data_IF_374836402936
#
_entry.id   IF_374836402936
#
_cell.length_a   1.000
_cell.length_b   1.000
_cell.length_c   1.000
_cell.angle_alpha   90.00
_cell.angle_beta   90.00
_cell.angle_gamma   90.00
#
_symmetry.space_group_name_H-M   'P 1'
#
loop_
_entity.id
_entity.type
_entity.pdbx_description
1 polymer ?
#
# COMPACT_ATOMS: atom_id res chain seq x y z
N UNK A 1 0.49 52.65 -36.37
CA UNK A 1 1.38 51.62 -35.03
C UNK A 1 0.49 51.44 -33.61
N UNK A 2 -0.52 50.77 -34.08
CA UNK A 2 -1.84 50.22 -32.60
C UNK A 2 -2.30 48.98 -32.90
N UNK A 3 -1.79 47.94 -33.77
CA UNK A 3 -2.57 46.56 -34.09
C UNK A 3 -1.75 45.26 -33.55
N UNK A 4 -0.52 45.75 -32.78
CA UNK A 4 -0.14 44.37 -32.49
C UNK A 4 0.12 44.13 -31.00
N UNK A 5 -0.86 44.72 -30.06
CA UNK A 5 -0.72 44.44 -28.65
C UNK A 5 -1.98 43.70 -28.67
N UNK A 6 -2.49 43.05 -28.64
CA UNK A 6 -4.02 42.66 -28.48
C UNK A 6 -3.90 41.11 -28.53
N UNK A 7 -2.49 40.43 -29.53
CA UNK A 7 -2.45 39.32 -29.78
C UNK A 7 -1.94 38.66 -28.48
N UNK A 8 -0.62 39.60 -28.18
CA UNK A 8 0.57 39.15 -27.18
C UNK A 8 -0.17 39.17 -25.83
N UNK A 9 -1.58 40.33 -25.32
CA UNK A 9 -2.28 40.16 -24.43
C UNK A 9 -2.97 38.81 -24.24
N UNK A 10 -3.81 38.38 -25.33
CA UNK A 10 -4.23 36.94 -25.21
C UNK A 10 -3.57 36.16 -24.69
N UNK A 11 -2.39 36.01 -25.65
CA UNK A 11 -1.47 34.96 -25.51
C UNK A 11 -0.92 34.93 -24.51
N UNK A 12 -0.74 36.03 -23.29
CA UNK A 12 -0.13 35.69 -21.88
C UNK A 12 -1.32 35.08 -21.29
N UNK A 13 -2.62 35.74 -21.50
CA UNK A 13 -3.31 35.24 -20.46
C UNK A 13 -3.79 33.95 -20.73
N UNK A 14 -3.85 32.96 -21.83
CA UNK A 14 -3.91 31.77 -22.36
C UNK A 14 -2.77 31.61 -21.15
N UNK A 15 -1.57 31.63 -21.03
CA UNK A 15 -0.35 31.10 -20.57
C UNK A 15 -0.66 30.99 -18.51
N UNK A 16 -1.51 32.11 -18.79
CA UNK A 16 -1.47 32.06 -17.33
C UNK A 16 -2.54 31.29 -16.66
N UNK A 17 -3.71 31.34 -17.70
CA UNK A 17 -4.14 29.99 -16.99
C UNK A 17 -4.63 28.79 -17.63
N UNK A 18 -3.37 28.28 -18.14
CA UNK A 18 -2.55 27.09 -17.94
C UNK A 18 -1.83 26.86 -16.92
N UNK A 19 -1.00 27.72 -16.74
CA UNK A 19 -0.48 27.57 -15.43
C UNK A 19 -0.94 27.46 -14.27
N UNK A 20 -1.84 27.98 -13.73
CA UNK A 20 -3.48 27.86 -12.96
C UNK A 20 -4.24 26.54 -12.86
N UNK A 21 -3.94 25.63 -13.47
CA UNK A 21 -4.84 24.47 -13.83
C UNK A 21 -4.10 23.40 -13.29
N UNK A 22 -2.55 23.64 -12.73
CA UNK A 22 -1.98 22.39 -12.15
C UNK A 22 -1.79 22.40 -10.67
N UNK A 23 -1.96 23.21 -9.55
CA UNK A 23 -2.42 22.85 -8.69
C UNK A 23 -3.97 22.97 -7.66
N UNK A 24 -4.96 22.80 -8.67
CA UNK A 24 -6.12 22.49 -8.34
C UNK A 24 -6.54 20.60 -9.07
N UNK A 25 -6.13 19.89 -8.84
CA UNK A 25 -6.07 18.51 -8.56
C UNK A 25 -4.98 18.15 -7.33
N UNK A 26 -6.27 18.32 -6.35
CA UNK A 26 -5.93 17.40 -5.19
C UNK A 26 -5.64 16.23 -5.82
N UNK A 27 -4.28 15.80 -4.83
CA UNK A 27 -4.23 14.36 -5.08
C UNK A 27 -5.04 13.44 -4.23
N UNK A 28 -5.73 12.96 -4.37
CA UNK A 28 -6.53 11.97 -3.70
C UNK A 28 -5.94 11.37 -3.25
N UNK A 29 -5.43 11.33 -1.97
CA UNK A 29 -3.89 10.55 -1.27
C UNK A 29 -4.90 9.58 -0.19
N UNK A 30 -5.10 8.61 -0.93
CA UNK A 30 -5.18 7.33 0.23
C UNK A 30 -5.10 7.16 1.26
N UNK A 31 -4.82 7.89 1.76
CA UNK A 31 -3.71 8.21 3.36
C UNK A 31 -3.60 9.29 4.52
N UNK A 32 -3.57 9.52 5.62
CA UNK A 32 -4.04 10.44 6.10
C UNK A 32 -2.95 11.36 5.81
N UNK A 33 -2.46 12.88 6.01
CA UNK A 33 -1.81 14.07 5.56
C UNK A 33 -0.29 13.73 6.44
N UNK A 34 -0.72 13.37 7.52
CA UNK A 34 0.62 13.35 8.32
C UNK A 34 1.50 12.17 7.95
N UNK A 35 0.88 10.74 7.21
CA UNK A 35 1.67 9.97 6.89
C UNK A 35 2.62 10.04 5.34
N UNK A 36 2.20 11.39 4.64
CA UNK A 36 2.73 11.46 3.41
C UNK A 36 4.06 11.28 3.64
N UNK A 37 5.02 11.46 4.48
CA UNK A 37 6.84 11.68 4.28
C UNK A 37 6.84 10.27 4.66
N UNK A 38 6.16 9.28 5.11
CA UNK A 38 6.55 8.04 5.52
C UNK A 38 6.31 6.84 4.52
N UNK A 39 4.81 7.57 3.75
CA UNK A 39 4.59 6.48 2.64
C UNK A 39 5.49 6.88 0.93
N UNK A 40 5.70 8.47 1.32
CA UNK A 40 6.94 8.69 0.22
C UNK A 40 8.09 8.00 0.33
N UNK A 41 8.92 7.88 1.54
CA UNK A 41 10.16 6.73 1.72
C UNK A 41 9.87 5.66 1.67
N UNK A 42 8.40 4.81 1.97
CA UNK A 42 8.27 3.70 1.98
C UNK A 42 8.57 3.41 0.43
N UNK A 43 7.95 3.79 -0.53
CA UNK A 43 7.41 3.93 -1.96
C UNK A 43 8.86 3.87 -2.15
N UNK A 44 9.80 4.88 -2.42
CA UNK A 44 11.31 5.41 -2.76
C UNK A 44 12.12 3.73 -2.10
N UNK A 45 12.10 3.22 -1.28
CA UNK A 45 12.86 2.10 -0.61
C UNK A 45 12.36 1.02 -1.52
N UNK A 46 11.05 0.42 -2.00
CA UNK A 46 10.23 -0.10 -2.34
C UNK A 46 9.82 -1.53 -1.62
N UNK A 47 9.53 -0.82 -0.45
CA UNK A 47 8.68 -1.61 1.06
C UNK A 47 7.84 -1.79 1.11
N UNK A 48 6.81 -1.32 0.05
CA UNK A 48 5.23 -1.00 -0.24
C UNK A 48 4.47 -2.52 -1.37
N UNK A 49 4.16 -3.37 -1.10
CA UNK A 49 3.98 -4.55 -1.62
C UNK A 49 2.82 -3.37 -3.44
N UNK A 50 2.86 -4.66 -4.04
CA UNK A 50 1.84 -3.39 -5.50
C UNK A 50 0.42 -3.60 -5.26
N UNK A 51 0.28 -4.50 -3.96
CA UNK A 51 -1.28 -4.92 -3.95
C UNK A 51 -1.41 -3.83 -2.99
N UNK A 52 -0.55 -3.06 -2.63
CA UNK A 52 -0.92 -1.73 -1.68
C UNK A 52 -1.01 -0.32 -2.15
N UNK A 53 -1.27 -0.93 -3.67
CA UNK A 53 -1.25 0.62 -4.39
C UNK A 53 -2.74 0.45 -5.03
N UNK A 54 -3.36 2.05 -4.73
CA UNK A 54 -4.81 2.68 -5.27
C UNK A 54 -5.55 1.72 -3.58
N UNK A 55 -4.82 1.10 -3.08
CA UNK A 55 -5.92 1.09 -1.19
C UNK A 55 -6.14 2.38 -0.76
N UNK A 56 -7.15 2.44 -0.06
CA UNK A 56 -7.19 3.70 1.06
C UNK A 56 -6.70 3.14 2.24
N UNK A 57 -5.44 3.37 2.71
CA UNK A 57 -4.88 3.38 3.63
C UNK A 57 -5.33 3.80 5.13
N UNK A 58 -6.98 4.55 4.85
CA UNK A 58 -7.04 5.45 6.19
C UNK A 58 -8.21 4.36 6.83
N UNK A 59 -8.52 3.39 6.02
CA UNK A 59 -9.26 1.98 6.47
C UNK A 59 -8.18 1.13 7.65
N UNK A 60 -8.67 0.48 8.65
CA UNK A 60 -8.60 -0.62 9.47
C UNK A 60 -7.97 -1.86 8.18
N UNK A 61 -6.39 -2.23 8.50
CA UNK A 61 -6.09 -3.24 7.83
C UNK A 61 -6.33 -4.58 8.26
N UNK A 62 -6.89 -5.31 7.05
CA UNK A 62 -7.10 -6.74 7.35
C UNK A 62 -5.71 -7.81 7.92
N UNK A 63 -6.11 -9.00 8.61
CA UNK A 63 -5.81 -9.80 8.78
C UNK A 63 -4.52 -10.51 7.57
N UNK A 64 -5.12 -10.83 6.82
CA UNK A 64 -4.82 -10.98 5.46
C UNK A 64 -3.83 -10.25 4.86
N UNK A 65 -4.04 -9.09 4.68
CA UNK A 65 -3.05 -7.91 4.31
C UNK A 65 -1.93 -7.30 5.75
N UNK A 66 -2.13 -7.81 6.26
CA UNK A 66 -1.04 -7.54 7.38
C UNK A 66 -0.15 -8.67 7.44
N UNK A 67 -0.51 -9.96 6.80
CA UNK A 67 0.00 -10.91 6.52
C UNK A 67 1.19 -10.70 5.34
N UNK A 68 0.65 -10.04 4.10
CA UNK A 68 1.55 -9.48 3.05
C UNK A 68 2.19 -8.76 2.98
N UNK A 69 1.77 -7.47 3.98
CA UNK A 69 2.86 -6.58 3.89
C UNK A 69 4.14 -6.91 4.55
N UNK A 70 3.68 -7.75 5.78
CA UNK A 70 5.05 -8.59 6.93
C UNK A 70 5.97 -9.42 6.23
N UNK A 71 5.14 -10.05 5.44
CA UNK A 71 6.48 -11.53 4.48
C UNK A 71 6.95 -10.27 3.51
N UNK A 72 6.25 -9.46 2.83
CA UNK A 72 7.04 -8.76 2.02
C UNK A 72 8.08 -7.74 2.58
N UNK A 73 7.93 -6.61 3.71
CA UNK A 73 8.77 -6.49 4.64
C UNK A 73 10.18 -7.41 5.00
N UNK A 74 9.45 -8.52 5.17
CA UNK A 74 10.89 -9.89 5.92
C UNK A 74 11.50 -9.97 4.47
N UNK A 75 11.24 -10.16 3.79
CA UNK A 75 12.01 -11.02 2.15
C UNK A 75 12.41 -9.99 1.94
N UNK A 76 12.02 -8.23 1.53
CA UNK A 76 13.24 -6.84 1.05
C UNK A 76 13.70 -6.76 2.30
N UNK A 77 13.78 -6.86 3.72
CA UNK A 77 14.78 -6.57 4.40
C UNK A 77 16.07 -7.93 4.64
N UNK A 78 15.77 -9.26 4.07
CA UNK A 78 16.77 -10.42 4.42
C UNK A 78 17.07 -10.44 2.76
N UNK A 79 16.68 -10.15 2.04
CA UNK A 79 17.23 -10.46 0.39
C UNK A 79 16.48 -11.58 0.16
N UNK A 80 16.11 -12.59 1.18
CA UNK A 80 15.91 -13.75 0.69
C UNK A 80 14.33 -14.30 0.78
N UNK A 81 13.64 -15.07 -0.42
CA UNK A 81 12.29 -15.35 -0.51
C UNK A 81 12.08 -16.38 0.91
N UNK A 82 10.87 -16.55 1.32
CA UNK A 82 10.74 -17.27 2.38
C UNK A 82 10.22 -19.03 1.50
N UNK A 83 11.08 -19.73 2.03
CA UNK A 83 11.43 -20.94 1.09
C UNK A 83 10.34 -21.95 2.29
N UNK A 84 9.26 -22.78 1.35
CA UNK A 84 8.09 -23.44 1.86
C UNK A 84 8.72 -24.82 1.33
N UNK A 85 9.01 -24.92 0.64
CA UNK A 85 9.23 -26.08 0.18
C UNK A 85 9.59 -27.17 0.66
N UNK A 86 10.00 -27.66 1.87
CA UNK A 86 10.30 -28.72 3.15
C UNK A 86 9.19 -28.54 4.02
N UNK A 87 7.47 -27.80 3.68
CA UNK A 87 7.37 -27.66 4.94
C UNK A 87 5.76 -28.71 4.94
N UNK A 88 5.34 -28.82 5.97
CA UNK A 88 3.72 -29.52 5.86
C UNK A 88 2.89 -29.43 5.48
N UNK A 89 2.78 -28.00 6.42
CA UNK A 89 1.34 -27.22 6.36
C UNK A 89 1.07 -26.40 5.23
N UNK A 90 -0.29 -26.78 4.74
CA UNK A 90 -0.66 -27.33 3.02
C UNK A 90 -1.28 -25.34 3.36
N UNK A 91 -1.97 -25.37 4.66
CA UNK A 91 -2.98 -24.02 4.60
C UNK A 91 -4.09 -23.78 5.76
N UNK A 92 -4.83 -22.93 5.97
CA UNK A 92 -6.26 -23.19 7.04
C UNK A 92 -7.41 -23.34 5.90
N UNK A 93 -8.30 -23.71 6.70
CA UNK A 93 -9.43 -24.18 6.05
C UNK A 93 -10.30 -23.27 5.23
N UNK A 94 -10.00 -21.74 5.32
CA UNK A 94 -10.60 -20.80 4.82
C UNK A 94 -9.93 -19.96 3.75
N UNK A 95 -8.38 -20.18 3.76
CA UNK A 95 -7.51 -19.77 2.82
C UNK A 95 -6.95 -20.48 2.69
N UNK A 96 -6.41 -20.29 1.13
CA UNK A 96 -4.48 -21.14 0.67
C UNK A 96 -3.82 -19.78 0.41
N UNK A 97 -3.93 -18.77 1.13
CA UNK A 97 -3.17 -17.61 0.37
C UNK A 97 -1.74 -17.57 1.03
N UNK A 98 -0.32 -17.92 0.01
CA UNK A 98 0.72 -18.45 0.19
C UNK A 98 1.21 -17.02 1.53
N UNK A 99 0.96 -15.86 1.53
CA UNK A 99 1.62 -14.89 2.71
C UNK A 99 1.06 -14.99 3.50
N UNK A 100 -0.30 -15.40 3.93
CA UNK A 100 -0.44 -15.83 5.12
C UNK A 100 0.09 -17.31 5.41
N UNK A 101 -0.02 -18.68 4.42
CA UNK A 101 0.89 -19.61 4.71
C UNK A 101 2.24 -19.28 5.42
N UNK A 102 3.61 -18.19 4.70
CA UNK A 102 4.36 -18.03 4.84
C UNK A 102 4.66 -17.34 6.18
N UNK A 103 3.37 -16.48 6.82
CA UNK A 103 3.41 -15.34 7.72
C UNK A 103 3.57 -16.56 9.15
N UNK A 104 2.62 -17.60 8.61
CA UNK A 104 2.15 -18.85 9.47
C UNK A 104 3.84 -19.53 10.24
N UNK A 105 4.09 -19.89 9.07
CA UNK A 105 5.34 -20.91 8.97
C UNK A 105 6.57 -19.98 9.69
N UNK A 106 6.69 -19.19 9.65
CA UNK A 106 7.56 -17.99 10.18
C UNK A 106 7.33 -17.55 11.56
N UNK A 107 6.44 -18.00 12.28
CA UNK A 107 5.70 -17.61 13.49
C UNK A 107 5.35 -16.32 13.81
N UNK A 108 4.51 -15.46 12.72
CA UNK A 108 4.90 -14.10 12.62
C UNK A 108 2.69 -14.04 13.09
N UNK A 109 2.44 -14.49 12.56
CA UNK A 109 0.83 -15.42 12.62
C UNK A 109 0.20 -16.48 13.24
N UNK A 110 -0.53 -16.75 14.06
CA UNK A 110 -1.33 -17.89 14.26
C UNK A 110 -2.73 -17.93 13.93
N UNK A 111 -3.58 -18.98 13.33
CA UNK A 111 -4.65 -19.57 13.50
C UNK A 111 -5.70 -19.44 14.17
N UNK A 112 -6.67 -19.61 14.25
CA UNK A 112 -7.87 -20.44 15.13
C UNK A 112 -7.87 -21.67 15.60
N UNK A 113 -8.29 -21.92 16.31
CA UNK A 113 -8.75 -23.73 17.30
C UNK A 113 -9.28 -24.68 16.16
N UNK A 114 -10.40 -23.54 15.56
CA UNK A 114 -10.85 -24.47 14.46
C UNK A 114 -9.72 -24.72 13.33
N UNK A 115 -9.19 -24.34 13.10
CA UNK A 115 -8.22 -24.51 11.86
C UNK A 115 -8.51 -23.39 10.57
N UNK A 116 -9.27 -22.41 10.78
CA UNK A 116 -9.59 -20.95 10.09
C UNK A 116 -8.45 -20.12 10.77
N UNK A 117 -8.08 -19.05 9.35
CA UNK A 117 -7.59 -17.75 9.53
C UNK A 117 -8.04 -16.71 9.90
N UNK A 118 -9.22 -16.45 8.75
CA UNK A 118 -9.87 -15.65 8.77
C UNK A 118 -9.35 -14.19 8.35
N UNK A 119 -8.83 -14.34 6.84
CA UNK A 119 -8.32 -13.39 6.20
C UNK A 119 -8.78 -11.90 6.05
N UNK A 120 -10.55 -11.89 5.92
CA UNK A 120 -10.85 -10.89 5.64
C UNK A 120 -11.19 -9.95 7.36
N UNK A 121 -10.86 -10.52 8.31
CA UNK A 121 -11.48 -10.14 9.76
C UNK A 121 -10.02 -8.24 9.77
N UNK A 122 -10.89 -7.94 10.36
CA UNK A 122 -10.14 -6.26 10.44
C UNK A 122 -9.51 -6.79 11.96
N UNK A 123 -8.11 -6.15 11.92
CA UNK A 123 -7.12 -6.70 12.66
C UNK A 123 -7.20 -5.19 13.83
N UNK A 124 -7.16 -5.56 15.02
CA UNK A 124 -7.39 -4.83 16.07
C UNK A 124 -5.80 -4.21 16.60
N UNK A 125 -5.42 -2.99 17.43
CA UNK A 125 -4.58 -3.27 18.15
C UNK A 125 -3.81 -4.20 18.68
N UNK A 126 -4.63 -5.08 19.53
CA UNK A 126 -4.49 -6.13 20.60
C UNK A 126 -4.13 -7.11 20.13
N UNK A 127 -4.45 -7.62 18.75
CA UNK A 127 -3.93 -8.60 17.66
C UNK A 127 -2.31 -8.54 16.93
N UNK A 128 -2.22 -6.89 16.97
CA UNK A 128 -1.09 -6.63 16.64
C UNK A 128 0.54 -6.98 17.10
N UNK A 129 -0.06 -6.66 18.47
CA UNK A 129 1.02 -6.86 19.79
C UNK A 129 1.53 -8.18 20.34
#
# INVERSE_FOLDING_TARGET
MRKARKPLCLLLCAVLLLSMSAAALGANNNYSSWFQTNYDEINKLGLMPASFNGLDLTKNITRGEMCELAVYAFEKATGNDIDMSNETFTGFTDTSNENIVKAHLYGIVNGYEDGSFRPKQLLTRQEFF
#
